data_IF_469350013655
#
_entry.id   IF_469350013655
#
_cell.length_a   1.000
_cell.length_b   1.000
_cell.length_c   1.000
_cell.angle_alpha   90.00
_cell.angle_beta   90.00
_cell.angle_gamma   90.00
#
_symmetry.space_group_name_H-M   'P 1'
#
loop_
_entity.id
_entity.type
_entity.pdbx_description
1 polymer ?
#
# COMPACT_ATOMS: atom_id res chain seq x y z
N UNK A 1 -31.50 -19.24 -15.99
CA UNK A 1 -30.52 -18.20 -16.53
C UNK A 1 -30.57 -16.49 -15.97
N UNK A 2 -30.22 -16.60 -14.98
CA UNK A 2 -30.32 -15.42 -13.67
C UNK A 2 -29.07 -14.43 -13.95
N UNK A 3 -28.76 -13.07 -14.93
CA UNK A 3 -27.74 -12.22 -15.11
C UNK A 3 -27.71 -11.67 -14.06
N UNK A 4 -26.65 -11.96 -13.03
CA UNK A 4 -26.36 -11.06 -12.35
C UNK A 4 -25.65 -9.70 -12.89
N UNK A 5 -26.46 -8.65 -12.60
CA UNK A 5 -26.05 -7.17 -12.76
C UNK A 5 -25.12 -6.90 -11.13
N UNK A 6 -23.81 -7.29 -12.23
CA UNK A 6 -22.71 -6.23 -11.60
C UNK A 6 -22.43 -4.78 -10.97
N UNK A 7 -23.12 -4.68 -10.21
CA UNK A 7 -23.09 -3.20 -9.69
C UNK A 7 -21.71 -2.63 -9.63
N UNK A 8 -21.71 -1.78 -10.94
CA UNK A 8 -20.68 -1.00 -10.87
C UNK A 8 -20.24 0.17 -9.74
N UNK A 9 -19.79 -0.22 -8.55
CA UNK A 9 -19.14 0.67 -7.16
C UNK A 9 -17.63 0.95 -7.40
N UNK A 10 -17.90 2.47 -7.11
CA UNK A 10 -16.86 3.07 -7.18
C UNK A 10 -15.87 3.40 -8.31
N UNK A 11 -16.33 4.39 -9.39
CA UNK A 11 -15.97 5.28 -10.17
C UNK A 11 -15.58 6.23 -9.28
N UNK A 12 -13.89 6.30 -8.87
CA UNK A 12 -13.71 7.09 -8.28
C UNK A 12 -13.73 8.60 -9.43
N UNK A 13 -14.39 9.48 -8.72
CA UNK A 13 -14.60 10.47 -9.68
C UNK A 13 -13.31 11.17 -9.83
N UNK A 14 -12.79 10.80 -11.06
CA UNK A 14 -11.92 12.15 -12.18
C UNK A 14 -12.60 12.79 -12.79
N UNK A 15 -12.36 14.34 -12.87
CA UNK A 15 -12.59 15.11 -13.94
C UNK A 15 -11.41 14.55 -14.80
N UNK A 16 -11.28 14.51 -16.03
CA UNK A 16 -10.41 14.23 -17.08
C UNK A 16 -10.34 15.18 -17.99
N UNK A 17 -8.96 15.49 -18.20
CA UNK A 17 -8.59 17.03 -19.27
C UNK A 17 -7.46 16.20 -19.98
N UNK A 18 -7.29 16.76 -21.25
CA UNK A 18 -6.65 16.23 -22.28
C UNK A 18 -5.94 17.14 -22.40
N UNK A 19 -4.28 17.44 -22.50
CA UNK A 19 -3.84 18.85 -23.12
C UNK A 19 -3.28 18.96 -24.07
N UNK A 20 -3.72 20.14 -24.77
CA UNK A 20 -3.41 20.55 -26.35
C UNK A 20 -2.20 20.97 -27.23
N UNK A 21 -1.96 21.61 -25.91
CA UNK A 21 -0.73 22.77 -26.68
C UNK A 21 0.38 22.79 -25.17
N UNK A 22 1.91 22.22 -24.94
CA UNK A 22 2.67 22.25 -24.23
C UNK A 22 2.27 23.73 -23.16
N UNK A 23 2.40 23.38 -22.02
CA UNK A 23 2.16 24.49 -21.03
C UNK A 23 2.79 24.25 -19.45
N UNK A 24 2.44 25.21 -18.80
CA UNK A 24 2.61 24.78 -17.60
C UNK A 24 1.42 24.50 -16.51
N UNK A 25 1.44 23.20 -16.02
CA UNK A 25 0.30 22.37 -15.00
C UNK A 25 -0.31 23.94 -14.42
N UNK A 26 0.13 24.70 -14.07
CA UNK A 26 -0.87 25.42 -12.82
C UNK A 26 -1.34 26.47 -14.06
N UNK A 27 -0.73 27.19 -15.06
CA UNK A 27 -1.45 27.66 -16.25
C UNK A 27 -2.51 26.90 -16.67
N UNK A 28 -2.30 25.79 -17.20
CA UNK A 28 -3.40 24.78 -17.43
C UNK A 28 -4.46 24.42 -16.76
N UNK A 29 -4.37 24.27 -15.29
CA UNK A 29 -5.23 24.38 -14.40
C UNK A 29 -6.53 25.46 -13.81
N UNK A 30 -5.13 27.04 -14.35
CA UNK A 30 -6.24 27.76 -14.15
C UNK A 30 -7.21 28.36 -15.47
N UNK A 31 -6.64 27.61 -16.63
CA UNK A 31 -7.66 27.96 -17.84
C UNK A 31 -8.86 26.78 -17.59
N UNK A 32 -8.28 25.72 -17.31
CA UNK A 32 -9.81 24.82 -16.75
C UNK A 32 -10.31 25.12 -15.61
N UNK A 33 -10.00 25.72 -15.15
CA UNK A 33 -10.94 26.62 -13.62
C UNK A 33 -11.03 27.47 -13.61
N UNK A 34 -11.66 28.67 -13.94
CA UNK A 34 -11.25 29.93 -14.12
C UNK A 34 -12.07 30.88 -12.60
N UNK A 35 -12.74 29.65 -12.29
CA UNK A 35 -13.38 30.75 -11.05
C UNK A 35 -12.64 30.39 -9.72
N UNK A 36 -11.56 29.15 -9.91
CA UNK A 36 -10.73 28.88 -8.98
C UNK A 36 -9.50 30.08 -8.45
N UNK A 37 -9.52 30.38 -7.52
CA UNK A 37 -8.18 31.27 -7.33
C UNK A 37 -6.89 30.64 -7.03
N UNK A 38 -5.77 31.49 -7.37
CA UNK A 38 -4.26 30.97 -7.35
C UNK A 38 -4.00 30.02 -6.06
N UNK A 39 -4.80 30.42 -5.59
CA UNK A 39 -4.51 29.98 -3.44
C UNK A 39 -5.39 28.49 -3.91
N UNK A 40 -6.74 28.19 -4.05
CA UNK A 40 -7.02 27.66 -4.40
C UNK A 40 -6.63 26.19 -4.84
N UNK A 41 -5.95 26.54 -6.36
CA UNK A 41 -5.55 25.65 -6.96
C UNK A 41 -4.26 25.13 -6.62
N UNK A 42 -3.05 25.94 -6.21
CA UNK A 42 -2.01 25.92 -5.08
C UNK A 42 -2.11 24.16 -4.01
N UNK A 43 -3.77 24.60 -3.43
CA UNK A 43 -4.38 23.57 -2.03
C UNK A 43 -4.68 22.74 -3.12
N UNK A 44 -5.19 22.52 -4.49
CA UNK A 44 -5.28 21.19 -5.23
C UNK A 44 -4.09 20.41 -4.95
N UNK A 45 -2.73 20.90 -5.57
CA UNK A 45 -1.27 20.26 -5.49
C UNK A 45 -0.73 20.15 -4.53
N UNK A 46 -1.26 20.69 -3.43
CA UNK A 46 -0.47 20.40 -1.80
C UNK A 46 -1.38 18.94 -1.48
N UNK A 47 -2.83 18.93 -2.02
CA UNK A 47 -3.41 17.96 -1.42
C UNK A 47 -3.58 16.50 -1.95
N UNK A 48 -2.18 16.82 -3.00
CA UNK A 48 -2.49 15.96 -4.28
C UNK A 48 -3.36 15.09 -4.28
N UNK A 49 -3.99 15.76 -4.76
CA UNK A 49 -5.81 15.05 -5.65
C UNK A 49 -5.22 15.79 -7.29
N UNK A 50 -4.20 15.83 -7.82
CA UNK A 50 -3.83 16.25 -9.19
C UNK A 50 -2.90 15.03 -9.75
N UNK A 51 -3.55 14.44 -10.61
CA UNK A 51 -2.64 13.28 -11.86
C UNK A 51 -2.28 14.09 -12.64
N UNK A 52 -1.11 13.46 -13.71
CA UNK A 52 -0.37 13.95 -14.66
C UNK A 52 -0.10 12.48 -15.52
N UNK A 53 -1.02 11.65 -16.57
CA UNK A 53 -0.35 10.01 -16.72
C UNK A 53 -0.56 9.21 -15.59
N UNK A 54 -1.69 9.39 -14.84
CA UNK A 54 -2.03 8.55 -13.19
C UNK A 54 -0.82 8.92 -12.66
N UNK A 55 0.13 9.97 -12.36
CA UNK A 55 1.06 9.90 -11.58
C UNK A 55 0.27 11.37 -10.47
N UNK A 56 0.72 10.85 -9.38
CA UNK A 56 0.66 12.16 -8.63
C UNK A 56 1.14 13.53 -9.05
N UNK A 57 0.73 14.49 -9.06
CA UNK A 57 1.76 15.47 -9.36
C UNK A 57 1.68 16.91 -8.48
N UNK A 58 2.67 17.58 -8.02
CA UNK A 58 2.46 18.60 -6.85
C UNK A 58 3.30 19.45 -7.20
N UNK A 59 4.22 19.59 -8.16
CA UNK A 59 5.44 20.37 -8.58
C UNK A 59 3.87 21.46 -9.67
N UNK A 60 3.93 22.61 -9.44
CA UNK A 60 2.97 23.47 -10.19
C UNK A 60 3.67 24.29 -11.08
N UNK A 61 4.92 23.85 -11.53
CA UNK A 61 5.24 24.26 -13.25
C UNK A 61 5.90 22.70 -13.55
N UNK A 62 4.85 21.90 -13.55
CA UNK A 62 5.47 20.75 -14.29
C UNK A 62 5.09 20.98 -15.60
N UNK A 63 6.16 20.40 -16.71
CA UNK A 63 6.09 20.67 -18.12
C UNK A 63 4.90 19.56 -18.47
N UNK A 64 3.98 20.08 -19.06
CA UNK A 64 2.81 19.70 -20.00
C UNK A 64 2.87 19.32 -21.21
N UNK A 65 3.09 17.71 -22.00
CA UNK A 65 2.92 17.85 -23.31
C UNK A 65 1.65 17.57 -23.85
N UNK A 66 1.46 18.15 -25.05
CA UNK A 66 0.26 17.72 -25.92
C UNK A 66 0.16 16.00 -25.70
N UNK A 67 -0.91 15.48 -25.63
CA UNK A 67 -1.40 14.16 -25.27
C UNK A 67 -1.72 13.96 -24.08
N UNK A 68 -1.01 14.40 -23.36
CA UNK A 68 -0.72 13.83 -21.85
C UNK A 68 -2.20 14.26 -21.03
N UNK A 69 -2.70 13.34 -20.23
CA UNK A 69 -4.16 13.71 -19.50
C UNK A 69 -4.06 13.56 -18.01
N UNK A 70 -4.57 14.90 -17.94
CA UNK A 70 -4.43 15.37 -15.95
C UNK A 70 -5.94 15.39 -15.61
N UNK A 71 -5.64 14.44 -14.92
CA UNK A 71 -7.04 14.17 -13.98
C UNK A 71 -6.72 14.78 -12.18
N UNK A 72 -8.50 15.69 -12.26
CA UNK A 72 -8.38 16.34 -10.54
C UNK A 72 -9.30 15.48 -9.96
N UNK A 73 -8.85 15.08 -8.87
CA UNK A 73 -9.78 13.96 -8.56
C UNK A 73 -11.01 14.09 -7.28
N UNK A 74 -12.18 14.26 -7.49
CA UNK A 74 -13.28 14.99 -6.39
C UNK A 74 -13.17 14.32 -5.14
N UNK A 75 -12.16 13.35 -4.83
CA UNK A 75 -12.06 12.76 -3.34
C UNK A 75 -10.90 13.67 -2.52
N UNK A 76 -11.03 14.08 -1.89
CA UNK A 76 -10.51 14.87 -0.93
C UNK A 76 -8.86 13.93 -0.93
N UNK A 77 -7.48 14.31 -1.53
CA UNK A 77 -6.28 14.24 -1.48
C UNK A 77 -5.84 13.45 -0.03
N UNK A 78 -5.88 11.85 -0.22
CA UNK A 78 -5.05 11.53 1.16
C UNK A 78 -4.25 11.93 1.33
N UNK A 79 -3.96 12.49 3.09
CA UNK A 79 -2.75 13.02 3.51
C UNK A 79 -1.85 11.86 3.47
N UNK A 80 -0.54 12.12 2.89
CA UNK A 80 0.63 11.38 2.59
C UNK A 80 0.68 10.50 4.15
N UNK A 81 1.04 9.16 3.61
CA UNK A 81 1.34 8.30 4.80
C UNK A 81 2.69 8.66 5.13
N UNK A 82 2.76 9.14 6.40
CA UNK A 82 4.48 9.10 6.89
C UNK A 82 4.19 8.65 8.35
N UNK A 83 5.05 7.64 8.39
CA UNK A 83 5.48 6.62 9.34
C UNK A 83 6.86 6.52 9.69
N UNK A 84 7.45 6.88 10.80
CA UNK A 84 8.77 6.43 10.69
C UNK A 84 9.46 4.62 9.93
N UNK A 85 8.42 3.83 11.12
CA UNK A 85 8.78 2.58 10.38
C UNK A 85 8.09 1.84 9.78
N UNK A 86 7.40 2.32 8.72
CA UNK A 86 6.50 1.79 8.31
C UNK A 86 6.61 3.01 6.67
N UNK A 87 6.66 2.03 5.49
CA UNK A 87 6.45 3.25 4.70
C UNK A 87 5.04 2.13 3.23
N UNK A 88 3.83 2.90 2.78
CA UNK A 88 3.06 2.48 1.67
C UNK A 88 3.67 2.20 0.66
N UNK A 89 4.34 1.13 0.07
CA UNK A 89 4.94 1.01 -1.72
C UNK A 89 3.88 0.64 -2.64
N UNK A 90 2.56 0.36 -2.12
CA UNK A 90 1.06 -0.09 -3.06
C UNK A 90 0.05 -0.20 -2.69
N UNK A 91 -0.96 0.37 -3.30
CA UNK A 91 -2.76 0.92 -2.62
C UNK A 91 -3.09 0.72 -3.61
N UNK A 92 -4.08 0.21 -3.91
CA UNK A 92 -5.43 -0.21 -5.03
C UNK A 92 -6.26 -0.67 -4.49
N UNK A 93 -8.01 -1.11 -4.61
CA UNK A 93 -8.86 -0.92 -4.15
C UNK A 93 -9.02 -2.25 -3.37
N UNK A 94 -8.46 -2.77 -3.11
CA UNK A 94 -8.19 -4.09 -2.58
C UNK A 94 -7.03 -4.60 -1.48
N UNK A 95 -6.14 -4.42 -1.66
CA UNK A 95 -4.65 -4.49 -1.27
C UNK A 95 -4.06 -3.10 -0.67
N UNK A 96 -3.48 -3.28 0.57
CA UNK A 96 -2.13 -2.24 0.97
C UNK A 96 -1.01 -3.32 1.03
N UNK A 97 -0.06 -2.66 0.36
CA UNK A 97 1.02 -3.06 0.61
C UNK A 97 2.51 -2.35 1.87
N UNK A 98 2.76 -2.42 2.42
CA UNK A 98 3.83 -1.65 3.33
C UNK A 98 5.30 -2.44 3.12
N UNK A 99 6.16 -1.76 3.32
CA UNK A 99 7.46 -1.90 3.46
C UNK A 99 7.14 -1.54 5.16
N UNK A 100 7.97 -2.81 6.05
CA UNK A 100 7.59 -2.77 7.35
C UNK A 100 9.34 -2.61 7.74
N UNK A 101 9.92 -1.79 8.74
CA UNK A 101 10.89 -1.72 9.12
C UNK A 101 11.14 -2.51 10.41
N UNK A 102 12.29 -3.05 10.77
CA UNK A 102 12.50 -3.45 12.18
C UNK A 102 12.06 -2.89 13.31
N UNK A 103 11.68 -3.91 14.23
CA UNK A 103 11.24 -2.99 15.78
C UNK A 103 9.92 -2.85 15.22
N UNK A 104 9.25 -2.63 14.57
CA UNK A 104 7.50 -2.94 14.63
C UNK A 104 6.91 -4.02 14.77
N UNK A 105 6.03 -4.42 15.34
CA UNK A 105 5.43 -5.30 15.62
C UNK A 105 4.04 -5.48 14.25
N UNK A 106 4.36 -6.63 13.79
CA UNK A 106 2.81 -6.79 12.94
C UNK A 106 1.39 -6.65 13.22
N UNK A 107 1.16 -7.29 14.45
CA UNK A 107 0.00 -7.68 15.04
C UNK A 107 0.18 -7.28 16.63
N UNK A 108 -0.70 -7.07 17.04
CA UNK A 108 -0.81 -6.81 18.55
C UNK A 108 -1.02 -8.73 19.31
N UNK A 109 -0.19 -9.24 20.24
CA UNK A 109 -0.48 -10.20 21.33
C UNK A 109 -1.71 -9.62 21.85
N UNK A 110 -2.35 -10.58 22.76
CA UNK A 110 -2.46 -10.48 24.00
C UNK A 110 -2.49 -10.00 25.22
N UNK A 111 -0.94 -9.81 25.47
CA UNK A 111 0.00 -9.18 26.25
C UNK A 111 0.59 -7.54 25.92
N UNK A 112 0.21 -7.47 24.46
CA UNK A 112 1.40 -6.23 24.65
C UNK A 112 0.37 -5.34 24.08
N UNK A 113 0.09 -4.00 24.28
CA UNK A 113 -0.58 -2.99 23.59
C UNK A 113 0.11 -2.10 23.11
N UNK A 114 1.40 -2.36 22.26
CA UNK A 114 1.98 -1.12 21.35
C UNK A 114 1.67 -0.65 20.18
N UNK A 115 1.44 -0.33 19.48
CA UNK A 115 1.19 0.44 18.27
C UNK A 115 2.23 -0.81 17.26
N UNK A 116 0.87 -1.22 16.22
CA UNK A 116 1.56 -2.33 14.96
C UNK A 116 1.76 -1.60 14.03
N UNK A 117 2.02 -2.47 12.85
CA UNK A 117 1.64 -1.93 11.22
C UNK A 117 0.52 -2.14 11.22
N UNK A 118 -0.76 -3.00 11.95
CA UNK A 118 -2.49 -3.07 11.47
C UNK A 118 -2.93 -2.13 11.83
N UNK A 119 -2.66 -1.48 13.46
CA UNK A 119 -3.25 -0.41 14.25
C UNK A 119 -2.93 0.76 13.59
N UNK A 120 -1.61 0.83 12.84
CA UNK A 120 -1.28 2.62 11.87
C UNK A 120 -1.75 2.39 11.12
N UNK A 121 -2.18 1.33 9.90
CA UNK A 121 -2.69 1.26 8.95
C UNK A 121 -4.49 1.31 8.98
N UNK A 122 -4.75 0.74 10.28
CA UNK A 122 -6.25 0.68 10.43
C UNK A 122 -6.45 2.40 10.72
N UNK A 123 -5.81 3.26 10.92
CA UNK A 123 -5.97 4.50 11.45
C UNK A 123 -5.83 5.22 10.27
N UNK A 124 -4.81 4.69 9.08
CA UNK A 124 -4.89 5.14 8.13
C UNK A 124 -5.82 4.95 6.94
N UNK A 125 -6.45 4.23 7.29
CA UNK A 125 -7.58 4.10 6.06
C UNK A 125 -8.96 4.56 6.65
N UNK A 126 -9.47 4.89 7.87
CA UNK A 126 -10.25 5.30 8.99
C UNK A 126 -9.98 6.75 8.46
N UNK A 127 -9.01 7.41 8.29
CA UNK A 127 -9.30 8.90 7.16
C UNK A 127 -10.28 9.10 6.24
N UNK A 128 -10.41 7.97 5.08
CA UNK A 128 -11.40 8.21 4.20
C UNK A 128 -12.53 7.33 4.62
N UNK A 129 -12.92 7.15 5.82
CA UNK A 129 -14.36 6.58 6.31
C UNK A 129 -13.91 5.75 7.58
N UNK A 130 -14.66 5.95 8.68
CA UNK A 130 -14.75 5.46 10.11
C UNK A 130 -14.98 3.78 9.78
N UNK A 131 -15.65 3.57 9.00
CA UNK A 131 -16.13 2.33 8.40
C UNK A 131 -15.26 1.26 7.86
N UNK A 132 -13.73 1.98 7.65
CA UNK A 132 -12.70 1.50 6.50
C UNK A 132 -11.91 0.65 7.63
N UNK A 133 -11.89 -0.35 6.97
CA UNK A 133 -10.61 -1.44 7.95
C UNK A 133 -9.64 -2.15 6.74
N UNK A 134 -8.56 -2.33 7.25
CA UNK A 134 -7.53 -3.35 7.03
C UNK A 134 -7.67 -5.00 7.56
N UNK A 135 -7.31 -5.91 6.81
CA UNK A 135 -7.50 -7.27 7.27
C UNK A 135 -6.40 -7.80 6.98
N UNK A 136 -5.49 -8.41 8.16
CA UNK A 136 -4.63 -9.44 8.17
C UNK A 136 -4.06 -10.30 6.90
N UNK A 137 -2.98 -10.81 6.08
CA UNK A 137 -2.97 -11.58 5.26
C UNK A 137 -1.76 -12.50 5.88
N UNK A 138 -0.94 -11.98 6.15
CA UNK A 138 -0.12 -12.64 6.76
C UNK A 138 1.09 -11.83 7.53
N UNK A 139 2.41 -12.45 7.94
CA UNK A 139 2.21 -11.34 9.23
C UNK A 139 3.93 -11.70 9.03
N UNK A 140 4.97 -10.60 9.24
CA UNK A 140 5.97 -10.41 9.82
C UNK A 140 6.64 -10.71 11.20
N UNK A 141 7.67 -10.91 11.66
CA UNK A 141 8.06 -11.18 13.06
C UNK A 141 8.39 -9.83 13.35
N UNK A 142 8.33 -9.22 14.63
CA UNK A 142 9.26 -7.67 15.20
C UNK A 142 10.33 -7.02 14.44
N UNK A 143 11.39 -8.22 14.42
CA UNK A 143 12.81 -7.59 13.94
C UNK A 143 13.10 -8.04 12.45
N UNK A 144 12.18 -8.40 11.69
CA UNK A 144 12.12 -8.86 10.26
C UNK A 144 11.23 -7.44 9.85
N UNK A 145 12.45 -6.85 8.49
CA UNK A 145 11.63 -5.99 7.75
C UNK A 145 11.55 -6.60 6.46
N UNK A 146 10.62 -6.10 5.71
CA UNK A 146 10.42 -6.20 4.61
C UNK A 146 8.72 -6.00 4.40
N UNK A 147 8.51 -6.72 2.87
CA UNK A 147 7.05 -6.56 2.55
C UNK A 147 6.04 -7.42 3.10
N UNK A 148 4.97 -6.68 3.49
CA UNK A 148 3.92 -7.07 4.41
C UNK A 148 2.38 -6.38 3.43
N UNK A 149 1.60 -7.40 3.04
CA UNK A 149 0.46 -7.10 2.82
C UNK A 149 -0.50 -7.32 3.24
N UNK A 150 -1.60 -6.27 3.26
CA UNK A 150 -3.15 -5.82 3.99
C UNK A 150 -4.13 -6.40 2.77
N UNK A 151 -5.47 -6.73 3.03
CA UNK A 151 -6.78 -6.72 2.54
C UNK A 151 -7.17 -5.66 2.73
N UNK A 152 -8.44 -5.13 2.00
CA UNK A 152 -9.59 -3.70 2.71
C UNK A 152 -10.13 -4.44 3.09
N UNK A 153 -10.88 -5.53 2.58
CA UNK A 153 -12.25 -6.12 2.73
C UNK A 153 -11.70 -7.71 3.44
N UNK A 154 -12.95 -8.04 3.56
CA UNK A 154 -12.89 -9.67 4.27
C UNK A 154 -12.66 -10.44 3.07
N UNK A 155 -13.55 -10.59 2.06
CA UNK A 155 -13.86 -11.02 0.83
C UNK A 155 -11.79 -11.06 0.13
N UNK A 156 -11.55 -9.78 -0.34
CA UNK A 156 -9.99 -10.40 -0.58
C UNK A 156 -8.82 -10.70 0.58
N UNK A 157 -9.34 -10.78 2.10
CA UNK A 157 -8.40 -11.63 2.66
C UNK A 157 -8.69 -12.77 2.54
N UNK A 158 -10.00 -13.40 2.44
CA UNK A 158 -10.43 -14.98 2.29
C UNK A 158 -9.52 -15.33 1.18
N UNK A 159 -9.82 -14.70 -0.38
CA UNK A 159 -9.48 -14.88 -1.11
C UNK A 159 -7.75 -15.11 -1.00
N UNK A 160 -6.96 -14.25 -0.21
CA UNK A 160 -5.71 -14.22 -0.46
C UNK A 160 -5.36 -15.41 0.50
N UNK A 161 -5.59 -15.58 1.54
CA UNK A 161 -5.28 -16.68 2.29
C UNK A 161 -5.48 -18.35 1.91
N UNK A 162 -6.56 -18.12 1.61
CA UNK A 162 -7.29 -19.49 1.24
C UNK A 162 -6.66 -20.18 -0.07
N UNK A 163 -5.72 -19.20 -1.24
CA UNK A 163 -5.02 -19.23 -2.14
C UNK A 163 -3.13 -18.73 -1.90
N UNK A 164 -2.94 -18.60 -0.61
CA UNK A 164 -1.83 -17.90 -0.52
C UNK A 164 -0.29 -18.64 -1.17
N UNK A 165 -0.68 -20.48 -1.13
CA UNK A 165 0.48 -20.68 -1.69
C UNK A 165 0.85 -20.83 -3.15
N UNK A 166 -0.62 -20.57 -3.62
CA UNK A 166 -0.83 -20.72 -5.14
C UNK A 166 -0.44 -18.91 -6.03
N UNK A 167 -1.15 -17.89 -4.66
CA UNK A 167 -0.49 -16.42 -5.24
C UNK A 167 0.89 -16.06 -5.14
N UNK A 168 1.60 -16.08 -4.04
CA UNK A 168 2.33 -16.22 -3.51
C UNK A 168 3.60 -16.79 -4.26
N UNK A 169 3.73 -16.57 -5.24
CA UNK A 169 4.65 -17.81 -6.38
C UNK A 169 6.11 -17.80 -5.54
N UNK A 170 7.16 -16.67 -4.56
CA UNK A 170 8.19 -16.30 -4.18
C UNK A 170 8.14 -15.56 -3.03
N UNK A 171 8.95 -16.29 -2.07
CA UNK A 171 9.30 -15.87 -0.86
C UNK A 171 10.29 -15.65 -0.05
N UNK A 172 11.14 -14.82 -0.25
CA UNK A 172 12.69 -14.57 -0.47
C UNK A 172 12.89 -13.91 1.19
N UNK A 173 14.27 -14.35 1.18
CA UNK A 173 14.74 -13.25 3.09
C UNK A 173 15.84 -13.48 2.70
N UNK A 174 16.38 -12.58 3.51
CA UNK A 174 17.98 -12.02 3.63
C UNK A 174 18.30 -12.14 5.15
N UNK A 175 19.10 -13.14 5.98
CA UNK A 175 19.32 -13.03 6.82
C UNK A 175 21.17 -13.28 7.03
N UNK A 176 21.45 -12.12 7.98
CA UNK A 176 22.74 -12.17 8.53
C UNK A 176 23.38 -13.21 9.94
N UNK A 177 24.01 -14.38 9.41
CA UNK A 177 24.14 -15.58 10.31
C UNK A 177 25.85 -14.96 10.76
N UNK A 178 25.75 -16.04 12.23
CA UNK A 178 27.43 -15.88 12.49
C UNK A 178 28.08 -17.27 12.55
N UNK A 179 29.39 -17.12 12.07
CA UNK A 179 30.05 -18.33 11.61
C UNK A 179 30.21 -18.09 9.78
N UNK A 180 30.69 -19.39 9.55
CA UNK A 180 30.85 -19.84 7.91
C UNK A 180 29.70 -20.66 7.98
N UNK A 181 28.92 -20.71 6.83
CA UNK A 181 27.68 -21.71 6.11
C UNK A 181 28.70 -23.07 5.52
N UNK A 182 29.09 -24.47 5.95
CA UNK A 182 29.44 -25.18 5.37
C UNK A 182 29.18 -25.54 3.78
N UNK A 183 27.95 -25.03 3.38
CA UNK A 183 27.60 -24.74 1.93
C UNK A 183 27.20 -23.79 1.07
N UNK A 184 27.09 -23.35 0.23
CA UNK A 184 26.94 -22.44 -0.49
C UNK A 184 25.42 -22.45 -0.79
N UNK A 185 24.71 -23.65 -1.01
CA UNK A 185 23.15 -23.74 -1.37
C UNK A 185 22.49 -25.22 -0.36
N UNK A 186 21.59 -25.38 0.35
CA UNK A 186 20.76 -26.53 0.39
C UNK A 186 19.35 -26.32 0.93
N UNK A 187 18.98 -27.11 1.29
CA UNK A 187 17.06 -27.52 1.82
C UNK A 187 17.10 -27.78 3.31
N UNK A 188 16.90 -27.57 4.43
CA UNK A 188 16.50 -27.99 5.50
C UNK A 188 15.35 -28.05 5.92
N UNK A 189 14.59 -29.05 6.38
CA UNK A 189 13.86 -29.43 6.46
C UNK A 189 13.54 -29.51 7.93
N UNK A 190 12.31 -29.35 8.43
CA UNK A 190 12.05 -29.08 10.03
C UNK A 190 10.47 -29.36 10.45
N UNK A 191 10.08 -30.21 11.22
CA UNK A 191 9.32 -30.27 11.89
C UNK A 191 8.63 -29.28 13.25
N UNK A 192 7.63 -28.44 13.37
CA UNK A 192 7.06 -27.09 14.23
C UNK A 192 5.91 -28.32 14.74
N UNK A 193 5.07 -28.51 16.09
CA UNK A 193 4.58 -28.48 16.93
C UNK A 193 4.45 -27.25 18.15
N UNK A 194 2.86 -27.18 17.79
CA UNK A 194 2.52 -26.63 19.33
C UNK A 194 2.71 -26.89 20.75
N UNK A 195 3.05 -27.93 21.23
CA UNK A 195 2.35 -28.70 22.12
C UNK A 195 3.99 -28.60 23.01
N UNK A 196 4.47 -27.81 23.07
CA UNK A 196 5.92 -26.94 24.07
C UNK A 196 5.65 -25.19 23.81
N UNK A 197 6.24 -25.15 24.96
CA UNK A 197 6.05 -23.49 25.05
C UNK A 197 7.69 -23.13 24.20
N UNK A 198 8.06 -23.97 24.03
CA UNK A 198 9.48 -23.44 23.00
C UNK A 198 9.67 -23.84 21.81
N UNK A 199 9.42 -22.98 20.70
CA UNK A 199 9.28 -23.34 19.35
C UNK A 199 10.92 -23.31 18.68
N UNK A 200 11.75 -24.30 18.50
CA UNK A 200 12.86 -24.42 18.35
C UNK A 200 12.32 -24.05 16.28
N UNK A 201 12.95 -23.05 15.94
CA UNK A 201 13.20 -22.64 14.83
C UNK A 201 14.85 -22.97 13.74
N UNK A 202 14.35 -23.81 13.35
CA UNK A 202 15.97 -24.44 12.50
C UNK A 202 15.18 -24.51 11.33
N UNK A 203 15.63 -23.42 10.61
CA UNK A 203 14.86 -23.46 9.18
C UNK A 203 16.27 -22.21 8.38
N UNK A 204 16.51 -23.35 7.68
CA UNK A 204 17.53 -22.26 6.40
C UNK A 204 17.30 -22.58 5.29
N UNK A 205 16.94 -21.79 4.30
CA UNK A 205 17.20 -22.42 2.66
C UNK A 205 17.83 -21.29 2.45
N UNK A 206 19.32 -21.71 1.89
CA UNK A 206 20.56 -21.26 1.38
C UNK A 206 20.05 -21.01 0.32
N UNK A 207 20.13 -20.08 -0.70
CA UNK A 207 20.06 -20.06 -2.11
C UNK A 207 21.31 -18.93 -2.47
#
# INVERSE_FOLDING_TARGET
>A
MAKEKITARARTQYTDYMVKEPMELMEFLAAKMPDASRTKLKSLLSKRIIYVDSVITTQYNFPLKPGMKVQISREKGRKEFNHKLMKIVYEDAYIIVIEKMQGLLSVNTDRQKERTAYTILNEYVQRSGKQHRVHIVHRLDRDTSGLMMFAKDEKTQRTLRDNWHGIVTDRRYVAVVVGEMEKDAGTVVSWLTDRKLYVYLSLIHIS
#
